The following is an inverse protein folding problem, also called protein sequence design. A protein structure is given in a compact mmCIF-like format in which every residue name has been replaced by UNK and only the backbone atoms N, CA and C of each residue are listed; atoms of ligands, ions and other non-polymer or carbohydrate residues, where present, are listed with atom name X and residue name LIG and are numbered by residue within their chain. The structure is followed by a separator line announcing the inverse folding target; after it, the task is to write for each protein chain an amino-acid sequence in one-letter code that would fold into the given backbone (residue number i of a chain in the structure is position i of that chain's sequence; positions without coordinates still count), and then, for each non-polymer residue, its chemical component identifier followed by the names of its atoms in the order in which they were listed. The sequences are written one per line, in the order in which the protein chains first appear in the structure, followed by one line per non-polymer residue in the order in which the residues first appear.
data_IF_288523713688
#
_entry.id   IF_288523713688
#
_cell.length_a   1.000
_cell.length_b   1.000
_cell.length_c   1.000
_cell.angle_alpha   90.00
_cell.angle_beta   90.00
_cell.angle_gamma   90.00
#
_symmetry.space_group_name_H-M   'P 1'
#
loop_
_entity.id
_entity.type
_entity.pdbx_description
1 polymer ?
#
# COMPACT_ATOMS: atom_id res chain seq x y z
N UNK A 1 8.64 8.34 -3.91
CA UNK A 1 9.21 8.69 -2.63
C UNK A 1 10.71 9.18 -2.83
N UNK A 2 11.36 9.09 -4.52
CA UNK A 2 12.79 9.65 -4.62
C UNK A 2 12.59 11.34 -4.45
N UNK A 3 12.12 11.98 -4.72
CA UNK A 3 11.47 13.67 -4.37
C UNK A 3 11.67 13.70 -2.67
N UNK A 4 10.87 12.80 -1.99
CA UNK A 4 11.04 13.25 -0.43
C UNK A 4 12.44 12.94 0.26
N UNK A 5 12.79 11.76 -0.11
CA UNK A 5 14.53 11.36 -0.06
C UNK A 5 15.25 12.34 -0.32
N UNK A 6 15.24 13.35 -0.99
CA UNK A 6 16.32 14.11 -1.31
C UNK A 6 16.18 15.90 -1.33
N UNK A 7 15.26 16.07 0.06
CA UNK A 7 15.19 17.30 0.43
C UNK A 7 16.23 18.17 0.53
N UNK A 8 16.16 19.43 0.29
CA UNK A 8 17.58 20.14 0.41
C UNK A 8 18.57 19.68 -0.12
N UNK A 9 18.63 18.79 -0.77
CA UNK A 9 19.59 18.27 -1.67
C UNK A 9 20.05 18.66 -2.82
N UNK A 10 20.76 18.88 -3.78
CA UNK A 10 20.44 18.68 -5.18
C UNK A 10 21.33 17.40 -5.87
N UNK A 11 20.41 17.36 -6.41
CA UNK A 11 20.16 15.54 -7.00
C UNK A 11 21.18 15.54 -8.05
N UNK A 12 22.05 16.46 -8.26
CA UNK A 12 23.13 16.23 -9.38
C UNK A 12 24.36 15.74 -9.04
N UNK A 13 24.73 16.74 -7.60
CA UNK A 13 25.78 15.98 -6.77
C UNK A 13 25.90 14.87 -6.17
N UNK A 14 24.54 13.98 -6.77
CA UNK A 14 24.70 12.75 -5.52
C UNK A 14 24.87 11.32 -6.62
N UNK A 15 25.66 10.57 -6.24
CA UNK A 15 25.92 9.39 -6.84
C UNK A 15 24.16 8.13 -6.61
N UNK A 16 24.23 7.43 -7.79
CA UNK A 16 23.34 6.75 -8.09
C UNK A 16 23.66 5.38 -7.15
N UNK A 17 23.01 4.99 -5.90
CA UNK A 17 23.62 4.22 -5.34
C UNK A 17 22.64 2.90 -5.29
N UNK A 18 20.87 3.51 -6.38
CA UNK A 18 20.09 2.20 -6.01
C UNK A 18 20.02 0.96 -6.57
N UNK A 19 21.48 0.09 -6.87
CA UNK A 19 21.70 -1.04 -7.60
C UNK A 19 21.99 -1.98 -6.09
N UNK A 20 22.40 -1.87 -5.22
CA UNK A 20 22.84 -2.18 -4.09
C UNK A 20 21.84 -2.46 -3.14
N UNK A 21 20.29 -1.83 -3.69
CA UNK A 21 19.15 -1.86 -2.84
C UNK A 21 18.67 -3.50 -3.48
N UNK A 22 18.34 -4.27 -2.24
CA UNK A 22 17.53 -5.63 -1.87
C UNK A 22 16.77 -5.34 -3.16
N UNK A 23 16.49 -6.43 -3.94
CA UNK A 23 15.27 -6.34 -4.76
C UNK A 23 13.30 -6.79 -3.81
N UNK A 24 12.95 -6.04 -4.39
CA UNK A 24 11.56 -6.27 -3.54
C UNK A 24 10.76 -7.41 -3.91
N UNK A 25 10.19 -7.82 -2.79
CA UNK A 25 9.33 -9.41 -2.54
C UNK A 25 7.82 -8.61 -3.64
N UNK A 26 8.08 -9.76 -4.41
CA UNK A 26 6.42 -9.83 -5.51
C UNK A 26 5.83 -9.44 -5.17
N UNK A 27 4.56 -8.82 -5.64
CA UNK A 27 3.02 -8.91 -5.29
C UNK A 27 2.48 -10.15 -5.03
N UNK A 28 1.64 -10.39 -4.70
CA UNK A 28 0.51 -11.52 -4.35
C UNK A 28 -0.32 -11.97 -5.36
N UNK A 29 -0.32 -11.17 -6.45
CA UNK A 29 -1.51 -10.67 -7.57
C UNK A 29 -2.51 -11.07 -7.62
N UNK A 30 -2.99 -10.72 -6.15
CA UNK A 30 -4.49 -10.68 -5.81
C UNK A 30 -4.95 -9.54 -6.00
N UNK A 31 -6.00 -9.27 -6.87
CA UNK A 31 -6.80 -7.84 -7.37
C UNK A 31 -7.17 -7.02 -5.79
N UNK A 32 -7.54 -5.93 -5.57
CA UNK A 32 -7.83 -5.00 -4.45
C UNK A 32 -9.56 -5.51 -4.12
N UNK A 33 -9.83 -6.01 -2.82
CA UNK A 33 -11.30 -6.39 -2.61
C UNK A 33 -11.20 -5.44 -1.29
N UNK A 34 -12.70 -5.64 -0.77
CA UNK A 34 -12.84 -4.93 0.25
C UNK A 34 -12.18 -6.14 1.39
N UNK A 35 -12.39 -5.31 2.93
CA UNK A 35 -12.23 -6.27 3.96
C UNK A 35 -13.47 -6.78 4.32
N UNK A 36 -13.56 -7.44 4.60
CA UNK A 36 -14.35 -8.48 5.21
C UNK A 36 -15.76 -7.97 6.19
N UNK A 37 -17.25 -7.90 5.95
CA UNK A 37 -18.03 -6.51 6.49
C UNK A 37 -18.44 -5.45 5.60
N UNK A 38 -17.24 -4.99 4.42
CA UNK A 38 -17.66 -3.88 3.62
C UNK A 38 -18.00 -4.16 2.54
N UNK A 39 -18.23 -2.73 1.70
CA UNK A 39 -18.64 -2.98 0.60
C UNK A 39 -18.76 -2.22 -0.62
N UNK A 40 -19.24 -1.86 -1.55
CA UNK A 40 -18.71 -0.90 -2.56
C UNK A 40 -20.26 0.57 -1.39
N UNK A 41 -21.24 0.14 -0.72
CA UNK A 41 -22.15 1.08 0.15
C UNK A 41 -20.88 1.94 1.77
N UNK A 42 -20.30 1.17 1.49
CA UNK A 42 -19.35 2.34 2.70
C UNK A 42 -18.20 3.34 1.64
N UNK A 43 -17.96 3.40 0.72
CA UNK A 43 -17.73 4.14 0.05
C UNK A 43 -18.35 5.78 -0.30
N UNK A 44 -17.20 6.37 0.55
CA UNK A 44 -17.57 8.42 0.58
C UNK A 44 -16.64 8.99 -0.86
N UNK A 45 -17.71 8.49 -1.81
CA UNK A 45 -16.76 8.91 -3.09
C UNK A 45 -16.69 10.36 -2.95
N UNK A 46 -15.10 10.74 -3.40
CA UNK A 46 -14.52 12.56 -3.74
C UNK A 46 -14.29 12.43 -4.60
N UNK A 47 -14.21 11.95 -5.33
CA UNK A 47 -13.60 11.77 -7.03
C UNK A 47 -14.60 12.61 -7.76
N UNK A 48 -15.28 13.22 -8.36
CA UNK A 48 -16.29 13.85 -9.28
C UNK A 48 -16.15 13.11 -10.91
N UNK A 49 -14.50 13.24 -10.97
CA UNK A 49 -14.17 13.35 -12.10
C UNK A 49 -14.25 11.14 -12.95
N UNK A 50 -13.87 10.58 -11.51
CA UNK A 50 -13.50 9.47 -12.03
C UNK A 50 -14.08 8.36 -10.81
N UNK A 51 -15.37 7.52 -10.39
CA UNK A 51 -15.64 6.67 -9.88
C UNK A 51 -14.80 6.02 -9.13
N UNK A 52 -15.42 5.82 -7.88
CA UNK A 52 -14.31 4.80 -7.04
C UNK A 52 -14.83 3.10 -7.85
N UNK A 53 -13.52 2.20 -8.29
CA UNK A 53 -13.70 1.07 -9.13
C UNK A 53 -14.54 0.03 -8.33
N UNK A 54 -15.20 -1.01 -9.33
CA UNK A 54 -15.90 -1.70 -8.28
C UNK A 54 -15.24 -3.11 -8.14
N UNK A 55 -15.31 -3.20 -6.36
CA UNK A 55 -14.21 -4.63 -6.11
C UNK A 55 -15.06 -5.71 -4.89
N UNK A 56 -14.76 -6.46 -5.05
CA UNK A 56 -15.77 -7.40 -4.78
C UNK A 56 -15.50 -7.08 -2.63
N UNK A 57 -15.91 -8.07 -2.07
CA UNK A 57 -16.00 -8.51 -0.57
C UNK A 57 -15.37 -9.76 -0.31
N UNK A 58 -14.10 -9.85 0.68
CA UNK A 58 -13.82 -10.90 1.48
C UNK A 58 -14.90 -11.62 2.36
N UNK A 59 -14.97 -13.00 2.01
CA UNK A 59 -15.87 -13.52 2.67
C UNK A 59 -15.59 -13.72 4.20
N UNK A 60 -15.73 -13.10 5.09
CA UNK A 60 -16.23 -13.69 6.89
C UNK A 60 -17.35 -12.66 7.00
N UNK A 61 -17.59 -12.95 8.40
CA UNK A 61 -18.57 -12.40 8.87
C UNK A 61 -18.68 -11.67 9.78
N UNK A 62 -17.01 -11.31 10.60
CA UNK A 62 -16.83 -10.31 11.12
C UNK A 62 -15.73 -9.52 10.63
N UNK A 63 -15.24 -8.19 10.85
CA UNK A 63 -14.07 -7.47 10.56
C UNK A 63 -12.66 -7.96 11.16
N UNK A 64 -11.86 -7.97 10.85
CA UNK A 64 -10.40 -8.08 11.08
C UNK A 64 -9.55 -6.87 10.94
N UNK A 65 -9.20 -6.71 12.00
CA UNK A 65 -8.27 -5.46 11.87
C UNK A 65 -6.70 -5.84 12.18
N UNK A 66 -6.26 -6.17 11.38
CA UNK A 66 -4.74 -6.50 11.43
C UNK A 66 -3.73 -6.18 12.53
N UNK A 67 -3.59 -6.26 13.56
CA UNK A 67 -3.02 -5.59 14.56
C UNK A 67 -1.30 -5.93 14.39
N UNK A 68 -0.72 -5.21 13.51
CA UNK A 68 0.84 -5.39 13.89
C UNK A 68 1.37 -5.62 14.69
N UNK A 69 2.19 -6.51 15.21
CA UNK A 69 3.12 -7.43 16.24
C UNK A 69 3.80 -6.98 16.76
N UNK A 70 4.67 -6.34 17.67
CA UNK A 70 6.36 -5.86 17.57
C UNK A 70 6.93 -6.69 17.16
N UNK A 71 6.56 -8.34 17.53
CA UNK A 71 7.56 -9.03 17.10
C UNK A 71 7.89 -9.10 15.78
N UNK A 72 7.20 -8.71 14.37
CA UNK A 72 7.53 -8.59 13.20
C UNK A 72 8.51 -7.63 12.85
N UNK A 73 8.66 -6.75 13.84
CA UNK A 73 10.45 -6.04 13.26
C UNK A 73 11.50 -6.92 13.72
N UNK A 74 11.41 -8.01 14.18
CA UNK A 74 12.63 -8.93 14.68
C UNK A 74 12.85 -9.45 13.38
N UNK A 75 12.16 -9.91 12.61
CA UNK A 75 12.69 -10.89 10.78
C UNK A 75 13.41 -10.12 10.46
N UNK A 76 14.70 -11.08 10.04
CA UNK A 76 15.95 -10.42 9.43
C UNK A 76 15.61 -9.79 7.78
#
# INVERSE_FOLDING_TARGET
MAKLAVVGQDTSSLIDCSDVILPLTPPVDKPATFPATKSQADVQQACLASPFPSLSSDPAAVPTVHIRSPIERLKP
#
